data_IF_520436382995
#
_entry.id   IF_520436382995
#
_cell.length_a   1.000
_cell.length_b   1.000
_cell.length_c   1.000
_cell.angle_alpha   90.00
_cell.angle_beta   90.00
_cell.angle_gamma   90.00
#
_symmetry.space_group_name_H-M   'P 1'
#
loop_
_entity.id
_entity.type
_entity.pdbx_description
1 polymer ?
#
# COMPACT_ATOMS: atom_id res chain seq x y z
N UNK A 1 -14.51 -0.20 -0.42
CA UNK A 1 -12.97 -0.64 -0.69
C UNK A 1 -12.22 -0.39 -1.97
N UNK A 2 -12.57 0.54 -2.23
CA UNK A 2 -12.17 1.65 -3.67
C UNK A 2 -10.76 2.25 -3.24
N UNK A 3 -11.07 3.28 -2.08
CA UNK A 3 -10.44 4.46 -1.74
C UNK A 3 -8.88 3.98 -1.23
N UNK A 4 -8.96 2.93 -0.43
CA UNK A 4 -7.43 2.57 0.30
C UNK A 4 -6.58 1.73 -0.53
N UNK A 5 -7.24 1.25 -1.73
CA UNK A 5 -6.75 0.33 -3.10
C UNK A 5 -6.00 1.50 -3.81
N UNK A 6 -6.92 2.27 -3.69
CA UNK A 6 -6.56 3.93 -5.32
C UNK A 6 -5.25 4.38 -4.32
N UNK A 7 -5.31 4.78 -2.70
CA UNK A 7 -4.39 5.46 -2.05
C UNK A 7 -2.83 4.91 -2.09
N UNK A 8 -3.10 3.33 -2.11
CA UNK A 8 -2.18 2.29 -1.82
C UNK A 8 -1.57 2.63 -3.10
N UNK A 9 -2.18 2.59 -4.39
CA UNK A 9 -1.66 2.29 -5.76
C UNK A 9 -0.61 4.17 -6.25
N UNK A 10 -1.66 4.98 -5.87
CA UNK A 10 -0.78 6.25 -5.86
C UNK A 10 0.46 6.70 -4.64
N UNK A 11 0.45 5.78 -3.85
CA UNK A 11 1.54 6.02 -3.33
C UNK A 11 2.74 5.33 -3.74
N UNK A 12 1.89 4.01 -4.36
CA UNK A 12 3.25 2.92 -5.28
C UNK A 12 3.86 3.76 -6.62
N UNK A 13 3.32 4.31 -7.33
CA UNK A 13 4.04 5.39 -8.26
C UNK A 13 4.46 6.36 -7.85
N UNK A 14 4.59 7.16 -6.41
CA UNK A 14 5.10 8.16 -6.42
C UNK A 14 5.97 7.78 -5.31
N UNK A 15 6.30 6.73 -4.70
CA UNK A 15 7.37 5.65 -4.85
C UNK A 15 8.31 5.55 -5.74
N UNK A 16 8.20 4.87 -6.49
CA UNK A 16 8.62 4.56 -7.58
C UNK A 16 9.46 6.06 -8.49
N UNK A 17 8.28 7.39 -8.60
CA UNK A 17 8.95 8.25 -8.66
C UNK A 17 10.03 8.63 -8.22
N UNK A 18 10.05 8.64 -6.87
CA UNK A 18 10.88 9.08 -5.82
C UNK A 18 12.78 8.31 -5.77
N UNK A 19 12.60 7.39 -6.10
CA UNK A 19 13.37 5.80 -6.65
C UNK A 19 13.85 7.10 -8.38
N UNK A 20 13.57 7.28 -8.87
CA UNK A 20 13.78 7.73 -10.45
C UNK A 20 14.54 9.37 -10.48
N UNK A 21 13.92 10.13 -8.97
CA UNK A 21 14.28 11.51 -8.63
C UNK A 21 15.86 11.22 -8.25
N UNK A 22 15.74 10.14 -6.72
CA UNK A 22 17.40 10.03 -6.50
C UNK A 22 18.25 9.79 -7.32
N UNK A 23 17.93 8.66 -8.41
CA UNK A 23 18.71 8.10 -9.59
C UNK A 23 19.13 9.10 -10.34
N UNK A 24 17.76 9.86 -10.73
CA UNK A 24 18.43 11.40 -11.47
C UNK A 24 18.98 12.39 -11.20
N UNK A 25 18.99 12.65 -9.74
CA UNK A 25 20.12 13.20 -9.39
C UNK A 25 21.63 12.98 -9.29
N UNK A 26 21.54 11.62 -9.24
CA UNK A 26 23.54 10.80 -8.92
C UNK A 26 23.94 10.72 -10.80
N UNK A 27 22.79 11.00 -11.20
CA UNK A 27 23.29 10.71 -12.85
C UNK A 27 23.33 12.68 -13.42
N UNK A 28 22.86 13.48 -12.20
CA UNK A 28 22.90 14.72 -13.14
C UNK A 28 21.79 14.98 -14.65
N UNK A 29 20.77 13.94 -14.16
CA UNK A 29 19.72 14.01 -15.47
C UNK A 29 18.76 15.30 -15.04
N UNK A 30 18.18 15.81 -16.14
CA UNK A 30 16.75 16.79 -15.73
C UNK A 30 15.97 16.20 -15.41
N UNK A 31 15.31 17.13 -14.58
CA UNK A 31 13.72 16.45 -13.93
C UNK A 31 12.85 16.46 -14.99
N UNK A 32 13.00 17.17 -16.34
CA UNK A 32 11.81 17.19 -16.84
C UNK A 32 12.01 16.02 -17.62
N UNK A 33 12.45 14.94 -17.84
CA UNK A 33 12.99 13.62 -18.38
C UNK A 33 11.70 12.65 -16.99
N UNK A 34 11.53 13.07 -16.17
CA UNK A 34 10.57 11.75 -15.10
C UNK A 34 9.47 12.88 -15.55
N UNK A 35 8.85 13.71 -16.22
CA UNK A 35 7.41 13.92 -16.00
C UNK A 35 7.02 14.20 -18.01
N UNK A 36 5.63 13.88 -18.02
CA UNK A 36 5.28 14.14 -19.39
C UNK A 36 5.48 15.62 -20.02
N UNK A 37 6.51 15.79 -20.73
CA UNK A 37 6.07 16.99 -21.76
C UNK A 37 6.99 17.23 -22.78
N UNK A 38 6.63 17.77 -24.10
CA UNK A 38 7.08 17.71 -25.07
C UNK A 38 9.34 18.38 -25.07
N UNK A 39 9.46 17.58 -26.15
CA UNK A 39 10.95 17.49 -25.69
C UNK A 39 11.73 16.79 -25.18
N UNK A 40 11.36 15.12 -25.17
CA UNK A 40 12.05 14.37 -25.04
C UNK A 40 13.07 13.95 -25.38
N UNK A 41 13.99 14.01 -25.07
CA UNK A 41 15.64 13.82 -25.66
C UNK A 41 16.35 13.66 -24.06
N UNK A 42 16.12 12.22 -23.76
CA UNK A 42 17.38 11.44 -22.48
C UNK A 42 17.41 10.26 -22.97
N UNK A 43 17.92 9.65 -22.04
CA UNK A 43 18.31 8.11 -21.90
C UNK A 43 17.84 7.91 -20.91
N UNK A 44 16.36 7.08 -20.76
CA UNK A 44 15.60 6.22 -20.34
C UNK A 44 15.94 4.99 -19.59
N UNK A 45 17.24 5.20 -20.29
CA UNK A 45 18.45 3.12 -20.21
C UNK A 45 18.77 3.04 -18.11
N UNK A 46 19.05 4.43 -18.02
CA UNK A 46 19.64 4.83 -17.04
C UNK A 46 18.53 4.81 -15.54
N UNK A 47 17.21 5.11 -16.03
CA UNK A 47 16.40 5.21 -15.15
C UNK A 47 15.48 3.43 -14.82
N UNK A 48 15.34 3.09 -16.19
CA UNK A 48 15.12 1.40 -15.65
C UNK A 48 15.97 0.52 -15.42
N UNK A 49 17.54 0.87 -15.05
CA UNK A 49 18.55 0.02 -14.60
C UNK A 49 18.94 0.56 -12.74
N UNK A 50 18.72 2.38 -12.44
CA UNK A 50 19.14 2.88 -11.10
C UNK A 50 18.14 2.36 -9.74
N UNK A 51 16.88 1.93 -10.55
CA UNK A 51 15.74 1.13 -9.56
C UNK A 51 15.20 -0.32 -9.62
N UNK A 52 16.18 -1.00 -9.05
CA UNK A 52 15.82 -2.48 -9.20
C UNK A 52 14.81 -2.66 -7.67
N UNK A 53 14.00 -3.68 -8.57
CA UNK A 53 12.58 -3.87 -7.37
C UNK A 53 13.03 -4.99 -6.64
N UNK A 54 14.13 -4.82 -5.54
CA UNK A 54 14.74 -5.77 -5.09
C UNK A 54 13.51 -6.11 -3.19
N UNK A 55 13.61 -7.51 -3.13
CA UNK A 55 13.47 -7.86 -1.74
C UNK A 55 14.13 -7.04 -1.34
N UNK A 56 14.09 -7.03 0.09
CA UNK A 56 14.49 -7.13 1.16
C UNK A 56 16.07 -7.50 1.79
N UNK A 57 15.70 -8.80 1.30
CA UNK A 57 16.30 -9.65 1.85
C UNK A 57 17.63 -10.13 0.85
N UNK A 58 17.25 -9.70 -0.24
CA UNK A 58 18.57 -9.34 -1.17
C UNK A 58 19.09 -7.75 -1.30
N UNK A 59 18.72 -7.07 -0.33
CA UNK A 59 19.62 -5.98 -0.30
C UNK A 59 20.57 -5.49 0.17
N UNK A 60 21.92 -6.30 -0.39
CA UNK A 60 23.30 -6.17 0.08
C UNK A 60 23.48 -5.18 0.10
N UNK A 61 23.62 -3.86 -0.13
CA UNK A 61 24.46 -2.68 -0.96
C UNK A 61 23.32 -1.01 0.19
N UNK A 62 23.36 -0.70 1.09
CA UNK A 62 22.64 0.39 1.46
C UNK A 62 22.20 1.34 0.49
N UNK A 63 22.63 1.55 -0.88
CA UNK A 63 22.62 2.11 -1.83
C UNK A 63 21.67 1.90 -2.25
N UNK A 64 20.91 1.01 -2.29
CA UNK A 64 19.53 0.20 -3.00
C UNK A 64 18.03 1.37 -2.34
N UNK A 65 17.22 1.43 -3.22
CA UNK A 65 15.82 2.12 -2.18
C UNK A 65 14.75 1.09 -2.12
N UNK A 66 14.42 0.88 -0.85
CA UNK A 66 13.52 0.06 -0.47
C UNK A 66 11.86 0.81 -0.81
N UNK A 67 11.45 0.05 -1.45
CA UNK A 67 10.13 -0.18 -1.57
C UNK A 67 8.83 -0.47 -0.68
N UNK A 68 9.36 -0.85 0.19
CA UNK A 68 8.23 -1.79 1.49
C UNK A 68 7.20 -2.15 0.84
N UNK A 69 5.80 -1.47 1.23
CA UNK A 69 4.66 -2.09 1.52
C UNK A 69 4.04 -1.84 -0.22
N UNK A 70 4.79 -1.13 -0.92
CA UNK A 70 4.62 -0.78 -2.39
C UNK A 70 5.42 -1.63 -3.38
N UNK A 71 6.25 -2.54 -3.35
CA UNK A 71 7.21 -3.39 -3.85
C UNK A 71 6.22 -4.54 -4.34
N UNK A 72 5.43 -5.35 -3.79
CA UNK A 72 4.04 -6.10 -4.70
C UNK A 72 4.04 -5.26 -5.65
N UNK A 73 2.96 -4.53 -5.70
CA UNK A 73 2.58 -3.96 -6.63
C UNK A 73 2.96 -2.93 -8.08
N UNK A 74 4.23 -2.85 -7.83
CA UNK A 74 5.64 -2.59 -8.40
C UNK A 74 6.19 -4.01 -9.18
N UNK A 75 6.67 -4.86 -8.50
CA UNK A 75 6.59 -6.44 -9.31
C UNK A 75 5.69 -6.94 -9.88
N UNK A 76 4.61 -7.08 -9.26
CA UNK A 76 3.68 -7.42 -9.97
C UNK A 76 3.44 -6.25 -11.89
N UNK A 77 4.02 -5.65 -11.75
CA UNK A 77 3.88 -5.17 -13.21
C UNK A 77 2.08 -4.18 -13.06
N UNK A 78 1.31 -4.21 -12.08
CA UNK A 78 0.19 -3.67 -12.27
C UNK A 78 -0.07 -2.35 -12.69
N UNK A 79 1.41 -1.95 -12.29
CA UNK A 79 1.42 -0.14 -13.02
C UNK A 79 1.33 0.07 -14.37
N UNK A 80 1.79 -1.19 -14.83
CA UNK A 80 2.93 -0.92 -16.13
C UNK A 80 0.84 -1.59 -17.10
N UNK A 81 0.67 -2.49 -16.80
CA UNK A 81 -0.58 -3.38 -17.31
C UNK A 81 -1.50 -2.21 -18.17
N UNK A 82 -2.41 -2.74 -18.69
CA UNK A 82 -3.56 -0.90 -19.83
C UNK A 82 -4.86 -1.83 -19.56
N UNK A 83 -5.12 -3.16 -18.81
CA UNK A 83 -6.68 -3.28 -18.17
C UNK A 83 -6.55 -2.71 -16.99
N UNK A 84 -8.03 -1.58 -16.85
CA UNK A 84 -8.39 -1.16 -15.83
C UNK A 84 -8.61 -1.81 -14.77
N UNK A 85 -9.82 -2.57 -15.63
CA UNK A 85 -10.34 -3.71 -14.31
C UNK A 85 -9.51 -4.60 -13.55
N UNK A 86 -8.24 -5.09 -14.06
CA UNK A 86 -7.22 -5.70 -13.27
C UNK A 86 -6.86 -5.02 -12.10
N UNK A 87 -6.29 -3.57 -12.98
CA UNK A 87 -5.82 -2.41 -11.70
C UNK A 87 -6.93 -2.62 -10.21
N UNK A 88 -8.07 -2.32 -10.65
CA UNK A 88 -9.09 -2.05 -9.70
C UNK A 88 -9.32 -3.14 -8.87
N UNK A 89 -9.31 -4.31 -9.54
CA UNK A 89 -9.99 -5.32 -8.36
C UNK A 89 -8.81 -6.54 -7.86
N UNK A 90 -7.12 -5.85 -8.27
CA UNK A 90 -6.24 -6.30 -7.42
C UNK A 90 -5.86 -5.35 -6.33
N UNK A 91 -5.89 -3.93 -6.76
CA UNK A 91 -5.85 -3.21 -5.71
C UNK A 91 -6.80 -3.30 -4.63
N UNK A 92 -8.01 -3.37 -4.90
CA UNK A 92 -9.16 -3.42 -3.98
C UNK A 92 -9.34 -4.68 -3.24
N UNK A 93 -8.67 -5.75 -3.84
CA UNK A 93 -8.45 -7.45 -3.11
C UNK A 93 -7.12 -6.97 -1.95
N UNK A 94 -5.99 -6.09 -2.66
CA UNK A 94 -4.95 -6.05 -1.28
C UNK A 94 -5.37 -4.82 -0.60
N UNK A 95 -6.75 -4.25 -0.49
CA UNK A 95 -6.84 -3.62 0.39
C UNK A 95 -8.08 -4.28 1.03
N UNK A 96 -8.63 -4.96 0.62
CA UNK A 96 -9.73 -5.85 1.69
C UNK A 96 -8.76 -6.82 2.32
N UNK A 97 -7.83 -7.42 2.09
CA UNK A 97 -6.85 -8.49 2.87
C UNK A 97 -5.91 -7.30 4.24
N UNK A 98 -5.02 -6.77 3.60
CA UNK A 98 -4.63 -5.51 4.87
C UNK A 98 -5.85 -5.20 5.79
N UNK A 99 -6.65 -4.81 5.42
CA UNK A 99 -7.81 -4.53 6.27
C UNK A 99 -8.57 -5.61 7.19
N UNK A 100 -8.37 -6.62 6.59
CA UNK A 100 -9.05 -8.09 7.42
C UNK A 100 -8.07 -8.28 8.28
N UNK A 101 -7.02 -8.52 7.52
CA UNK A 101 -5.73 -8.81 8.81
C UNK A 101 -5.08 -7.89 9.56
N UNK A 102 -6.20 -6.64 9.90
CA UNK A 102 -5.64 -5.51 10.57
C UNK A 102 -4.04 -4.84 10.31
N UNK A 103 -3.67 -4.83 9.54
CA UNK A 103 -2.25 -4.57 8.83
C UNK A 103 -1.06 -5.65 8.83
N UNK A 104 -1.44 -6.58 9.38
CA UNK A 104 -0.53 -7.56 9.68
C UNK A 104 -0.20 -8.14 8.68
N UNK A 105 1.63 -8.09 8.74
CA UNK A 105 1.98 -7.97 6.73
C UNK A 105 2.29 -7.59 6.50
N UNK A 106 2.32 -6.25 6.77
CA UNK A 106 2.68 -4.59 6.11
C UNK A 106 3.73 -4.50 6.44
N UNK A 107 5.00 -4.65 5.48
CA UNK A 107 6.77 -4.20 5.71
C UNK A 107 6.63 -2.96 4.90
N UNK A 108 6.53 -1.89 6.49
CA UNK A 108 6.84 -0.56 6.02
C UNK A 108 8.25 -0.25 5.92
N UNK A 109 8.88 0.82 5.30
CA UNK A 109 10.20 1.11 5.49
C UNK A 109 10.03 2.29 6.44
N UNK A 110 11.37 2.63 6.28
CA UNK A 110 11.46 3.97 7.49
C UNK A 110 10.81 5.61 7.12
N UNK A 111 10.38 5.25 6.08
CA UNK A 111 9.33 6.60 4.99
C UNK A 111 8.63 6.87 5.98
N UNK A 112 8.70 8.23 6.49
CA UNK A 112 7.34 8.55 7.13
C UNK A 112 6.12 8.48 6.68
N UNK A 113 5.56 8.68 5.46
CA UNK A 113 4.22 8.13 4.40
C UNK A 113 4.16 6.49 4.74
N UNK A 114 4.87 6.20 4.69
CA UNK A 114 4.20 4.26 4.45
C UNK A 114 4.32 4.15 5.71
N UNK A 115 4.72 4.62 7.26
CA UNK A 115 4.38 4.35 8.34
C UNK A 115 2.36 4.92 8.85
N UNK A 116 2.63 6.18 8.32
CA UNK A 116 1.16 6.84 8.94
C UNK A 116 -0.04 6.07 7.80
N UNK A 117 0.36 5.52 6.24
CA UNK A 117 -0.48 4.66 5.81
C UNK A 117 -0.92 3.21 6.39
N UNK A 118 -0.11 3.00 6.65
CA UNK A 118 -0.06 1.18 7.59
C UNK A 118 -0.72 1.61 9.11
N UNK A 119 -0.82 2.87 9.94
CA UNK A 119 -1.49 3.43 10.91
C UNK A 119 -2.52 3.67 10.74
N UNK A 120 -2.81 4.05 9.75
CA UNK A 120 -4.42 4.24 8.96
C UNK A 120 -5.15 3.30 8.49
N UNK A 121 -4.35 2.45 7.80
CA UNK A 121 -4.90 1.18 7.90
C UNK A 121 -5.42 -0.02 9.02
N UNK A 122 -4.35 0.25 10.25
CA UNK A 122 -5.04 -0.34 11.26
C UNK A 122 -5.68 0.24 12.17
N UNK A 123 -6.07 1.31 11.91
CA UNK A 123 -6.97 1.71 12.92
C UNK A 123 -8.40 1.76 11.88
N UNK A 124 -8.59 1.32 10.89
CA UNK A 124 -9.69 1.52 10.08
C UNK A 124 -10.12 -0.45 10.25
N UNK A 125 -9.57 -1.03 10.28
CA UNK A 125 -9.25 -2.60 10.44
C UNK A 125 -9.61 -2.72 12.02
N UNK A 126 -9.24 -2.21 12.86
CA UNK A 126 -9.84 -2.28 14.07
C UNK A 126 -11.28 -1.72 14.35
N UNK A 127 -11.37 -0.52 13.85
CA UNK A 127 -12.90 0.01 13.99
C UNK A 127 -14.09 -1.03 13.09
N UNK A 128 -13.23 -1.52 12.09
CA UNK A 128 -14.67 -2.32 11.24
C UNK A 128 -14.64 -3.52 12.19
N UNK A 129 -13.44 -4.15 12.69
CA UNK A 129 -13.43 -5.32 12.88
C UNK A 129 -14.52 -5.16 14.55
N UNK A 130 -14.45 -4.17 15.48
CA UNK A 130 -15.53 -3.90 16.75
C UNK A 130 -16.63 -3.72 15.99
N UNK A 131 -17.21 -3.07 14.70
CA UNK A 131 -18.20 -3.21 14.27
C UNK A 131 -19.09 -4.16 13.99
N UNK A 132 -18.36 -5.09 13.19
CA UNK A 132 -18.82 -6.41 12.77
C UNK A 132 -18.75 -7.26 14.15
N UNK A 133 -18.24 -7.19 15.75
CA UNK A 133 -18.46 -7.54 16.69
C UNK A 133 -19.81 -7.06 17.11
N UNK A 134 -19.47 -5.95 17.01
CA UNK A 134 -21.36 -5.14 17.87
C UNK A 134 -21.90 -5.66 17.13
N UNK A 135 -22.21 -6.22 15.87
CA UNK A 135 -22.96 -6.25 15.11
C UNK A 135 -23.68 -7.75 15.03
N UNK A 136 -22.61 -8.87 15.10
CA UNK A 136 -22.66 -10.18 15.59
C UNK A 136 -23.21 -10.53 17.03
N UNK A 137 -22.94 -9.68 18.09
CA UNK A 137 -23.49 -9.57 19.78
C UNK A 137 -24.44 -8.87 19.65
N UNK A 138 -25.16 -7.81 18.78
CA UNK A 138 -26.51 -6.77 18.84
C UNK A 138 -27.54 -7.99 18.33
N UNK A 139 -26.88 -8.99 17.48
CA UNK A 139 -28.22 -9.75 17.78
C UNK A 139 -28.50 -11.33 19.00
N UNK A 140 -27.18 -11.45 19.82
CA UNK A 140 -27.88 -11.98 21.15
C UNK A 140 -27.55 -11.07 22.26
N UNK A 141 -27.53 -9.66 22.65
CA UNK A 141 -28.32 -9.03 23.57
C UNK A 141 -29.81 -8.24 23.78
N UNK A 142 -30.26 -8.98 23.75
CA UNK A 142 -31.73 -8.62 23.66
C UNK A 142 -33.16 -9.81 25.00
N UNK A 143 -32.47 -10.38 25.29
CA UNK A 143 -33.46 -11.72 25.70
C UNK A 143 -32.53 -12.19 27.06
N UNK A 144 -31.55 -11.51 27.94
CA UNK A 144 -30.76 -12.16 29.00
C UNK A 144 -31.53 -10.73 29.98
N UNK A 145 -32.40 -9.91 29.88
CA UNK A 145 -32.72 -9.02 31.19
C UNK A 145 -34.29 -9.31 31.92
N UNK A 146 -34.76 -10.50 32.28
CA UNK A 146 -35.70 -11.59 32.58
C UNK A 146 -35.60 -12.83 33.02
N UNK A 147 -34.65 -13.20 33.75
CA UNK A 147 -34.40 -14.08 34.75
C UNK A 147 -33.97 -13.69 36.06
N UNK A 148 -34.22 -12.77 37.29
CA UNK A 148 -34.29 -12.21 37.98
C UNK A 148 -35.14 -13.90 39.25
N UNK A 149 -33.85 -13.92 40.35
CA UNK A 149 -34.23 -14.98 40.92
C UNK A 149 -35.52 -15.29 42.13
N UNK A 150 -36.37 -16.51 41.78
CA UNK A 150 -37.30 -16.93 42.65
C UNK A 150 -36.41 -18.47 43.13
N UNK A 151 -36.26 -19.26 44.55
CA UNK A 151 -35.99 -19.55 45.25
C UNK A 151 -35.38 -19.91 46.34
N UNK A 152 -35.60 -20.22 47.59
CA UNK A 152 -36.92 -20.86 48.02
C UNK A 152 -37.65 -19.93 48.70
#
# INVERSE_FOLDING_TARGET
>A
SHVVGAIWYLFAIESELRCWHIACQRHNCRSKFLYCGEGRVGDYGILNTSCPLLERIEIKNSTNFDFGIYLDALQTRIVETRDFRQKILYCSWWGLQSLSSLGQGLKASTFYGEILFADFIAVIGLVLFALLIGNMQGSKCKTFYWVDPELP
#
